data_IF_095399073699
#
_entry.id   IF_095399073699
#
_cell.length_a   1.000
_cell.length_b   1.000
_cell.length_c   1.000
_cell.angle_alpha   90.00
_cell.angle_beta   90.00
_cell.angle_gamma   90.00
#
_symmetry.space_group_name_H-M   'P 1'
#
loop_
_entity.id
_entity.type
_entity.pdbx_description
1 polymer ?
#
# COMPACT_ATOMS: atom_id res chain seq x y z
N UNK A 1 4.01 -69.94 31.80
CA UNK A 1 4.59 -68.63 32.34
C UNK A 1 4.28 -67.54 31.14
N UNK A 2 3.37 -66.72 31.00
CA UNK A 2 3.66 -65.51 29.75
C UNK A 2 4.13 -64.26 30.35
N UNK A 3 5.47 -64.47 30.08
CA UNK A 3 6.02 -62.90 30.64
C UNK A 3 4.91 -61.93 29.41
N UNK A 4 3.96 -60.82 30.23
CA UNK A 4 3.66 -59.59 29.43
C UNK A 4 4.71 -58.51 29.01
N UNK A 5 4.80 -58.46 28.03
CA UNK A 5 6.07 -57.54 27.54
C UNK A 5 5.27 -56.40 27.84
N UNK A 6 5.46 -55.45 29.21
CA UNK A 6 5.08 -54.09 29.01
C UNK A 6 5.70 -52.96 27.92
N UNK A 7 4.74 -52.64 27.45
CA UNK A 7 4.92 -51.66 26.20
C UNK A 7 5.37 -50.81 26.50
N UNK A 8 6.42 -50.38 26.13
CA UNK A 8 7.25 -49.13 26.79
C UNK A 8 6.24 -47.79 26.13
N UNK A 9 5.86 -47.58 27.26
CA UNK A 9 5.24 -45.78 27.06
C UNK A 9 5.96 -44.40 26.88
N UNK A 10 7.21 -44.37 26.38
CA UNK A 10 8.38 -43.93 26.25
C UNK A 10 8.30 -42.60 25.33
N UNK A 11 7.85 -43.02 24.05
CA UNK A 11 7.70 -42.14 22.38
C UNK A 11 7.21 -41.57 22.68
N UNK A 12 5.78 -41.45 23.49
CA UNK A 12 4.77 -40.41 23.60
C UNK A 12 4.56 -39.18 24.07
N UNK A 13 5.82 -39.67 25.44
CA UNK A 13 5.95 -38.47 26.42
C UNK A 13 7.60 -37.51 26.06
N UNK A 14 8.52 -38.39 25.45
CA UNK A 14 9.33 -37.59 24.07
C UNK A 14 8.45 -36.49 23.18
N UNK A 15 7.49 -37.37 22.52
CA UNK A 15 6.50 -35.95 21.60
C UNK A 15 5.78 -34.93 22.43
N UNK A 16 5.28 -35.67 23.28
CA UNK A 16 5.02 -34.52 24.82
C UNK A 16 5.43 -33.34 25.06
N UNK A 17 6.68 -33.95 25.24
CA UNK A 17 7.29 -32.88 25.76
C UNK A 17 8.15 -31.95 24.40
N UNK A 18 8.37 -32.30 23.26
CA UNK A 18 8.69 -31.57 22.32
C UNK A 18 7.66 -30.48 21.69
N UNK A 19 6.21 -31.16 21.82
CA UNK A 19 4.98 -30.26 21.26
C UNK A 19 4.92 -28.72 22.62
N UNK A 20 5.08 -29.53 24.12
CA UNK A 20 5.13 -28.42 24.88
C UNK A 20 6.45 -27.67 24.82
N UNK A 21 7.81 -28.03 24.21
CA UNK A 21 8.61 -26.97 23.98
C UNK A 21 8.38 -26.37 22.99
N UNK A 22 7.83 -26.39 21.69
CA UNK A 22 7.42 -25.81 20.52
C UNK A 22 6.28 -24.93 21.00
N UNK A 23 5.67 -24.88 21.96
CA UNK A 23 4.64 -24.35 22.21
C UNK A 23 4.97 -23.01 23.04
N UNK A 24 5.98 -23.52 23.93
CA UNK A 24 6.41 -22.28 25.29
C UNK A 24 7.06 -21.25 24.05
N UNK A 25 8.27 -22.03 23.12
CA UNK A 25 8.99 -21.39 22.40
C UNK A 25 7.86 -20.33 21.41
N UNK A 26 7.10 -20.62 20.82
CA UNK A 26 5.83 -20.40 20.12
C UNK A 26 5.47 -19.11 20.45
N UNK A 27 5.08 -19.64 22.46
CA UNK A 27 4.36 -18.22 23.16
C UNK A 27 5.43 -17.27 23.51
N UNK A 28 7.07 -17.20 23.89
CA UNK A 28 7.92 -16.90 23.96
C UNK A 28 8.00 -15.54 22.69
N UNK A 29 8.27 -16.03 21.69
CA UNK A 29 8.33 -15.91 20.33
C UNK A 29 7.11 -14.57 19.82
N UNK A 30 6.30 -14.77 20.01
CA UNK A 30 4.76 -14.11 20.32
C UNK A 30 5.07 -12.85 21.27
N UNK A 31 5.52 -13.25 22.94
CA UNK A 31 5.99 -12.12 23.62
C UNK A 31 6.90 -10.93 23.37
N UNK A 32 7.96 -11.61 22.76
CA UNK A 32 9.28 -10.97 22.10
C UNK A 32 8.73 -9.81 20.85
N UNK A 33 7.43 -9.96 20.02
CA UNK A 33 6.86 -8.94 19.30
C UNK A 33 6.84 -8.27 19.50
N UNK A 34 7.20 -6.81 18.72
CA UNK A 34 7.35 -5.10 19.07
C UNK A 34 5.76 -4.76 19.52
N UNK A 35 5.83 -3.73 20.63
CA UNK A 35 4.66 -3.29 21.17
C UNK A 35 4.23 -2.13 20.05
N UNK A 36 3.00 -2.86 19.83
CA UNK A 36 2.11 -1.86 18.31
C UNK A 36 1.44 -0.77 19.22
N UNK A 37 1.11 -0.68 20.19
CA UNK A 37 -0.11 0.21 21.33
C UNK A 37 0.46 1.68 20.97
N UNK A 38 1.92 1.82 20.79
CA UNK A 38 2.83 3.05 20.58
C UNK A 38 1.94 3.93 19.19
N UNK A 39 2.04 2.89 18.36
CA UNK A 39 1.70 3.62 16.81
C UNK A 39 -0.09 4.05 16.92
N UNK A 40 -0.39 4.04 17.73
CA UNK A 40 -1.80 4.66 18.14
C UNK A 40 -1.89 5.95 17.69
N UNK A 41 -0.96 6.52 18.65
CA UNK A 41 -0.57 7.85 18.77
C UNK A 41 0.57 8.22 18.36
N UNK A 42 2.00 7.50 17.88
CA UNK A 42 3.14 8.49 17.73
C UNK A 42 3.53 7.92 16.37
N UNK A 43 3.97 8.45 15.44
CA UNK A 43 4.79 8.17 14.32
C UNK A 43 6.09 7.74 14.06
N UNK A 44 6.48 6.44 13.17
CA UNK A 44 7.45 5.85 13.44
C UNK A 44 8.34 6.81 12.45
N UNK A 45 10.12 7.44 13.43
CA UNK A 45 10.67 7.55 12.73
C UNK A 45 11.73 6.99 11.71
N UNK A 46 11.57 6.18 11.95
CA UNK A 46 12.33 5.03 10.67
C UNK A 46 12.46 3.70 11.02
N UNK A 47 11.68 3.27 9.71
CA UNK A 47 11.15 1.92 9.39
C UNK A 47 12.33 0.63 9.41
N UNK A 48 12.66 -0.55 9.78
CA UNK A 48 13.47 -0.96 9.10
C UNK A 48 13.67 -1.63 7.99
N UNK A 49 12.75 -1.35 6.94
CA UNK A 49 13.00 -1.01 5.47
C UNK A 49 14.05 0.40 5.38
N UNK A 50 13.75 1.23 5.89
CA UNK A 50 14.45 2.60 5.77
C UNK A 50 16.22 2.23 6.21
N UNK A 51 16.27 1.83 7.67
CA UNK A 51 17.40 0.83 8.36
C UNK A 51 18.37 -0.03 6.73
N UNK A 52 17.61 -1.11 6.38
CA UNK A 52 18.05 -2.03 5.44
C UNK A 52 18.61 -1.52 4.46
N UNK A 53 18.03 -0.38 3.95
CA UNK A 53 18.16 0.85 2.67
C UNK A 53 19.43 1.13 3.17
N UNK A 54 19.94 1.89 4.11
CA UNK A 54 21.03 2.42 4.29
C UNK A 54 22.10 1.68 4.71
N UNK A 55 22.15 0.55 5.22
CA UNK A 55 23.27 -0.27 5.56
C UNK A 55 23.40 -0.82 4.37
N UNK A 56 22.43 -1.46 3.49
CA UNK A 56 23.03 -2.02 2.33
C UNK A 56 24.09 -0.70 0.99
N UNK A 57 23.65 0.51 1.52
CA UNK A 57 23.98 1.45 0.80
C UNK A 57 25.41 1.82 1.30
N UNK A 58 25.63 1.82 2.44
CA UNK A 58 27.12 1.94 3.31
C UNK A 58 27.84 0.64 3.01
N UNK A 59 27.35 -0.25 2.86
CA UNK A 59 28.35 -1.90 1.99
C UNK A 59 28.47 -1.27 0.55
N UNK A 60 27.66 -1.02 -0.14
CA UNK A 60 28.43 -0.38 -1.32
C UNK A 60 28.70 1.59 -1.77
N UNK A 61 29.52 1.54 0.05
CA UNK A 61 30.07 3.16 0.30
C UNK A 61 29.59 4.19 -1.02
N UNK A 62 27.83 4.21 -0.80
CA UNK A 62 27.05 4.96 -1.46
C UNK A 62 26.34 5.81 -0.20
N UNK A 63 26.56 7.34 -0.57
CA UNK A 63 25.71 8.02 -0.03
C UNK A 63 24.05 8.41 -0.10
N UNK A 64 23.18 7.54 1.29
CA UNK A 64 21.50 7.53 0.82
C UNK A 64 21.05 8.14 1.40
N UNK A 65 20.01 8.80 1.14
CA UNK A 65 19.54 10.27 1.73
C UNK A 65 18.19 9.62 1.80
N UNK A 66 17.46 9.37 2.91
CA UNK A 66 15.75 9.51 3.26
C UNK A 66 15.32 11.02 3.09
N UNK A 67 14.20 10.62 2.25
CA UNK A 67 13.41 11.75 2.24
C UNK A 67 12.05 11.10 2.30
N UNK A 68 11.70 11.88 3.77
CA UNK A 68 10.10 10.94 4.17
C UNK A 68 9.06 12.83 5.26
N UNK A 69 8.52 13.16 4.67
CA UNK A 69 7.09 14.28 5.17
C UNK A 69 6.10 13.25 5.68
N UNK A 70 5.45 13.78 6.80
CA UNK A 70 4.67 13.32 7.39
C UNK A 70 3.38 13.81 7.06
N UNK A 71 2.16 13.44 7.33
CA UNK A 71 0.73 14.00 6.58
C UNK A 71 -0.23 13.14 6.93
N UNK A 72 -1.40 14.04 7.89
CA UNK A 72 -2.46 12.88 8.13
C UNK A 72 -2.85 12.63 6.74
N UNK A 73 -3.88 11.42 7.15
CA UNK A 73 -4.32 10.59 6.02
C UNK A 73 -5.80 11.56 5.42
N UNK A 74 -6.33 12.82 5.94
CA UNK A 74 -6.91 13.72 5.70
C UNK A 74 -6.61 14.59 4.88
N UNK A 75 -4.98 14.65 4.74
CA UNK A 75 -4.45 15.66 4.02
C UNK A 75 -3.12 14.94 2.96
N UNK A 76 -3.67 13.77 2.27
CA UNK A 76 -3.59 13.29 1.16
C UNK A 76 -4.57 12.89 0.25
N UNK A 77 -4.64 13.31 -0.61
CA UNK A 77 -5.38 12.90 -2.25
C UNK A 77 -6.35 11.86 -2.11
N UNK A 78 -7.47 12.21 -1.83
CA UNK A 78 -8.61 10.67 -1.96
C UNK A 78 -8.37 10.13 -2.90
N UNK A 79 -7.46 10.54 -4.62
CA UNK A 79 -7.55 9.83 -5.37
C UNK A 79 -6.29 9.20 -5.49
N UNK A 80 -5.37 9.33 -4.75
CA UNK A 80 -4.13 8.75 -3.72
C UNK A 80 -4.65 7.54 -3.49
N UNK A 81 -5.48 7.72 -2.28
CA UNK A 81 -5.65 7.06 -1.18
C UNK A 81 -6.62 5.72 -1.92
N UNK A 82 -7.41 5.95 -3.12
CA UNK A 82 -8.06 5.03 -4.28
C UNK A 82 -7.48 4.38 -5.03
N UNK A 83 -6.83 4.95 -5.54
CA UNK A 83 -5.36 4.21 -6.49
C UNK A 83 -4.82 3.09 -5.86
N UNK A 84 -4.20 3.46 -4.49
CA UNK A 84 -3.47 2.34 -3.61
C UNK A 84 -4.04 1.36 -3.27
N UNK A 85 -5.05 1.47 -3.17
CA UNK A 85 -6.29 0.41 -2.26
C UNK A 85 -7.14 -0.25 -3.67
N UNK A 86 -6.78 0.33 -4.66
CA UNK A 86 -7.31 -0.53 -6.14
C UNK A 86 -5.86 -1.23 -6.36
N UNK A 87 -4.59 -0.92 -6.64
CA UNK A 87 -3.47 -1.63 -6.83
C UNK A 87 -2.98 -2.54 -5.98
N UNK A 88 -3.32 -3.05 -4.59
CA UNK A 88 -2.38 -3.29 -3.96
C UNK A 88 -3.73 -3.82 -2.98
N UNK A 89 -4.65 -3.78 -2.55
CA UNK A 89 -5.80 -4.75 -1.52
C UNK A 89 -6.97 -3.91 -1.66
N UNK A 90 -7.10 -3.84 -2.75
CA UNK A 90 -8.82 -3.47 -3.30
C UNK A 90 -10.20 -3.71 -2.28
N UNK A 91 -9.88 -5.30 -1.35
CA UNK A 91 -11.05 -5.64 0.07
C UNK A 91 -10.59 -4.78 1.36
N UNK A 92 -9.68 -4.12 1.33
CA UNK A 92 -8.80 -3.30 2.62
C UNK A 92 -9.64 -3.13 3.65
N UNK A 93 -10.55 -2.80 3.45
CA UNK A 93 -11.81 -2.10 4.36
C UNK A 93 -12.72 -3.47 5.49
N UNK A 94 -12.75 -4.66 4.22
CA UNK A 94 -13.86 -5.87 4.90
C UNK A 94 -12.66 -7.06 5.19
N UNK A 95 -11.68 -6.97 5.30
CA UNK A 95 -11.34 -8.07 5.83
C UNK A 95 -9.79 -7.54 7.15
N UNK A 96 -9.48 -8.60 8.06
CA UNK A 96 -8.61 -8.08 9.16
C UNK A 96 -7.21 -8.85 8.93
N UNK A 97 -6.62 -8.25 7.85
CA UNK A 97 -5.37 -8.40 8.05
C UNK A 97 -4.86 -9.34 6.88
N UNK A 98 -5.69 -9.92 6.32
CA UNK A 98 -5.58 -11.29 5.08
C UNK A 98 -6.84 -11.30 4.57
N UNK A 99 -6.33 -11.27 3.46
CA UNK A 99 -7.58 -11.52 1.93
C UNK A 99 -7.59 -12.77 1.62
N UNK A 100 -8.03 -13.52 2.26
CA UNK A 100 -7.74 -15.04 1.55
C UNK A 100 -8.61 -15.67 0.56
N UNK A 101 -9.56 -14.72 -0.06
CA UNK A 101 -9.67 -15.07 -1.65
C UNK A 101 -9.08 -14.51 -2.30
N UNK A 102 -7.94 -13.32 -2.21
CA UNK A 102 -6.71 -13.46 -2.91
C UNK A 102 -5.68 -14.09 -2.90
N UNK A 103 -5.49 -14.75 -1.40
CA UNK A 103 -4.30 -15.65 -1.21
C UNK A 103 -4.65 -16.63 -2.08
N UNK A 104 -6.25 -17.10 -2.09
CA UNK A 104 -6.63 -18.85 -2.88
C UNK A 104 -6.30 -18.29 -4.59
N UNK A 105 -6.58 -17.07 -4.87
CA UNK A 105 -6.32 -16.68 -6.29
C UNK A 105 -5.00 -16.47 -6.74
N UNK A 106 -4.19 -16.43 -5.77
CA UNK A 106 -2.65 -16.13 -6.30
C UNK A 106 -2.24 -17.45 -6.12
N UNK A 107 -2.47 -18.38 -5.21
CA UNK A 107 -1.77 -19.96 -5.08
C UNK A 107 -2.20 -20.51 -6.32
N UNK A 108 -3.87 -20.48 -7.24
CA UNK A 108 -3.83 -21.19 -8.29
C UNK A 108 -3.52 -20.49 -9.22
N UNK A 109 -3.75 -19.04 -9.64
CA UNK A 109 -2.45 -18.63 -10.27
C UNK A 109 -0.61 -19.09 -10.51
N UNK A 110 -0.44 -19.34 -9.30
CA UNK A 110 0.82 -19.69 -8.92
C UNK A 110 1.14 -21.13 -9.67
N UNK A 111 0.40 -21.87 -9.06
CA UNK A 111 0.31 -23.56 -9.97
C UNK A 111 0.13 -23.75 -11.20
N UNK A 112 -1.03 -22.60 -11.72
CA UNK A 112 -0.97 -23.08 -13.25
C UNK A 112 0.07 -22.18 -13.93
N UNK A 113 0.76 -21.48 -13.51
CA UNK A 113 1.98 -20.91 -13.91
C UNK A 113 3.09 -21.65 -13.84
N UNK A 114 3.26 -22.44 -12.75
CA UNK A 114 4.77 -23.22 -12.46
C UNK A 114 5.25 -21.94 -11.65
N UNK A 115 4.64 -21.07 -11.06
CA UNK A 115 5.47 -19.84 -10.57
C UNK A 115 5.23 -19.48 -9.38
N UNK A 116 5.83 -19.00 -8.44
CA UNK A 116 5.88 -18.66 -7.40
C UNK A 116 5.52 -17.02 -7.57
N UNK A 117 4.96 -16.25 -7.95
CA UNK A 117 5.13 -14.86 -8.18
C UNK A 117 4.31 -14.14 -7.85
N UNK A 118 2.52 -14.51 -7.39
CA UNK A 118 1.43 -13.79 -7.33
C UNK A 118 1.57 -13.10 -6.31
N UNK A 119 1.75 -12.14 -5.86
CA UNK A 119 1.41 -11.51 -4.72
C UNK A 119 -0.10 -11.28 -4.49
N UNK A 120 -0.35 -12.39 -2.74
CA UNK A 120 -1.88 -11.84 -2.49
C UNK A 120 -1.53 -11.21 -1.03
N UNK A 121 -0.17 -10.27 -0.84
CA UNK A 121 -0.13 -9.52 0.41
C UNK A 121 -0.98 -8.51 0.50
N UNK A 122 -1.67 -7.83 1.60
CA UNK A 122 -2.62 -6.76 1.78
C UNK A 122 -1.72 -5.88 2.20
N UNK A 123 -2.08 -4.80 2.64
CA UNK A 123 -1.38 -3.20 3.13
C UNK A 123 -0.81 -3.55 4.52
N UNK A 124 -2.22 -4.14 5.31
CA UNK A 124 -1.41 -4.02 6.88
C UNK A 124 -0.53 -5.20 6.92
N UNK A 125 -0.13 -6.30 5.85
CA UNK A 125 1.37 -7.63 5.74
C UNK A 125 2.26 -6.73 5.32
N UNK A 126 2.03 -5.69 4.43
CA UNK A 126 3.02 -4.69 3.66
C UNK A 126 3.52 -3.61 5.16
N UNK A 127 2.68 -2.98 5.51
CA UNK A 127 2.89 -2.42 6.96
C UNK A 127 3.69 -3.02 7.54
N UNK A 128 3.50 -4.17 8.39
CA UNK A 128 4.35 -4.94 9.18
C UNK A 128 5.50 -5.42 8.66
N UNK A 129 5.92 -5.76 7.45
CA UNK A 129 7.34 -6.16 7.15
C UNK A 129 8.29 -4.56 7.15
N UNK A 130 7.12 -3.53 6.44
CA UNK A 130 7.87 -2.76 6.48
C UNK A 130 8.44 -2.08 7.24
N UNK A 131 7.86 -1.73 8.64
CA UNK A 131 8.07 -1.52 10.16
C UNK A 131 9.11 -2.03 10.76
N UNK A 132 9.09 -3.51 10.65
CA UNK A 132 9.70 -4.20 11.61
C UNK A 132 10.61 -5.25 10.95
N UNK A 133 10.48 -5.90 9.98
CA UNK A 133 10.84 -6.96 9.59
C UNK A 133 11.80 -6.79 8.12
N UNK A 134 13.15 -7.32 8.20
CA UNK A 134 14.17 -7.16 6.73
C UNK A 134 13.69 -7.63 5.50
N UNK A 135 13.88 -6.77 4.15
CA UNK A 135 13.03 -7.36 3.12
C UNK A 135 14.01 -9.14 2.96
N UNK A 136 15.21 -9.20 3.28
CA UNK A 136 15.20 -10.51 3.03
C UNK A 136 14.30 -11.75 3.27
N UNK A 137 13.91 -12.80 2.39
CA UNK A 137 13.06 -13.56 2.04
C UNK A 137 13.34 -14.89 2.98
N UNK A 138 12.18 -14.67 4.35
CA UNK A 138 12.55 -16.80 4.77
C UNK A 138 11.62 -16.61 5.27
N UNK A 139 11.01 -17.93 5.45
CA UNK A 139 10.01 -18.51 6.26
C UNK A 139 9.63 -17.76 7.70
N UNK A 140 10.38 -17.81 8.37
CA UNK A 140 10.52 -17.34 9.67
C UNK A 140 9.73 -15.53 9.69
N UNK A 141 10.70 -14.85 8.57
CA UNK A 141 9.80 -13.87 8.59
C UNK A 141 8.48 -13.77 8.02
N UNK A 142 7.81 -14.61 7.16
CA UNK A 142 6.77 -14.46 6.47
C UNK A 142 5.77 -14.88 7.75
N UNK A 143 6.07 -16.01 8.58
CA UNK A 143 5.51 -16.31 9.98
C UNK A 143 5.56 -14.91 11.14
N UNK A 144 6.76 -14.27 11.08
CA UNK A 144 6.42 -13.06 11.95
C UNK A 144 5.52 -11.93 11.09
N UNK A 145 5.84 -11.28 10.05
CA UNK A 145 4.66 -11.00 8.98
C UNK A 145 3.63 -10.98 9.60
N UNK A 146 3.24 -12.56 9.55
CA UNK A 146 1.23 -12.29 9.90
C UNK A 146 1.60 -11.95 11.16
N UNK A 147 2.08 -12.71 12.38
CA UNK A 147 1.93 -12.31 13.68
C UNK A 147 1.52 -10.81 13.88
N UNK A 148 2.66 -10.06 13.42
CA UNK A 148 2.55 -9.06 13.23
C UNK A 148 1.65 -8.01 13.23
N UNK A 149 0.88 -8.71 11.49
CA UNK A 149 -0.15 -8.38 10.63
C UNK A 149 -1.40 -8.41 11.68
N UNK A 150 -1.56 -9.59 12.69
CA UNK A 150 -2.88 -10.07 13.46
C UNK A 150 -3.01 -9.14 14.80
N UNK A 151 -1.73 -8.57 15.23
CA UNK A 151 -1.49 -8.01 16.13
C UNK A 151 -2.07 -6.76 15.59
N UNK A 152 -1.47 -5.63 15.10
CA UNK A 152 -1.49 -4.81 14.16
C UNK A 152 -3.37 -4.24 13.98
N UNK A 153 -3.87 -5.17 13.19
CA UNK A 153 -5.14 -5.15 12.95
C UNK A 153 -6.21 -5.33 14.05
N UNK A 154 -5.51 -5.72 15.57
CA UNK A 154 -6.68 -5.95 16.95
C UNK A 154 -6.18 -4.21 17.51
N UNK A 155 -5.05 -3.69 17.41
CA UNK A 155 -4.71 -2.73 18.07
C UNK A 155 -4.98 -1.67 17.43
N UNK A 156 -5.28 -1.37 16.25
CA UNK A 156 -4.97 -0.07 15.41
C UNK A 156 -6.37 -0.05 14.22
N UNK A 157 -6.76 1.11 13.99
CA UNK A 157 -7.80 1.16 13.45
C UNK A 157 -7.35 0.78 12.00
N UNK A 158 -8.55 0.59 11.09
CA UNK A 158 -8.20 0.53 9.20
C UNK A 158 -7.64 1.78 9.36
N UNK A 159 -8.32 2.89 9.51
CA UNK A 159 -7.89 4.28 9.07
C UNK A 159 -6.20 5.03 9.37
N UNK A 160 -6.00 4.29 10.87
CA UNK A 160 -4.52 4.53 11.52
C UNK A 160 -3.45 3.78 10.44
N UNK A 161 -3.74 2.19 9.94
CA UNK A 161 -3.20 1.18 8.93
C UNK A 161 -3.04 1.85 7.75
N UNK A 162 -3.31 2.49 7.18
CA UNK A 162 -3.55 3.10 5.50
C UNK A 162 -2.91 4.46 6.29
N UNK A 163 -2.67 4.82 7.09
CA UNK A 163 -2.32 6.43 6.93
C UNK A 163 -0.71 6.10 7.74
N UNK A 164 -0.22 5.28 8.35
CA UNK A 164 1.40 4.49 8.73
C UNK A 164 1.39 3.91 7.19
N UNK A 165 0.55 3.32 6.44
CA UNK A 165 1.57 2.90 5.06
C UNK A 165 1.69 3.63 4.29
N UNK A 166 0.53 4.64 4.05
CA UNK A 166 0.86 5.62 3.34
C UNK A 166 2.55 7.09 2.99
N UNK A 167 2.56 6.67 4.41
CA UNK A 167 3.52 7.92 5.19
C UNK A 167 4.66 7.15 4.77
N UNK A 168 5.10 5.76 4.99
CA UNK A 168 6.45 4.72 5.25
C UNK A 168 6.69 3.88 3.87
N UNK A 169 5.80 3.68 3.08
CA UNK A 169 5.98 3.60 2.01
C UNK A 169 6.75 3.58 1.12
N UNK A 170 7.66 2.86 0.11
CA UNK A 170 8.79 3.59 -0.38
C UNK A 170 8.13 3.63 -1.53
N UNK A 171 8.39 4.71 -2.18
CA UNK A 171 7.80 4.84 -3.62
C UNK A 171 8.79 5.64 -5.27
N UNK A 172 10.40 5.23 -4.22
CA UNK A 172 11.54 5.87 -5.16
C UNK A 172 12.72 5.37 -4.32
N UNK A 173 13.52 5.08 -4.68
CA UNK A 173 15.56 5.72 -4.28
C UNK A 173 15.27 6.96 -3.17
N UNK A 174 15.36 5.94 -1.67
CA UNK A 174 15.33 7.00 -0.32
C UNK A 174 14.13 7.97 -0.05
N UNK A 175 13.01 7.78 -1.53
CA UNK A 175 11.52 8.42 -1.24
C UNK A 175 10.84 7.71 -0.56
N UNK A 176 10.52 8.00 0.81
CA UNK A 176 9.23 7.79 1.75
C UNK A 176 8.11 8.15 1.85
N UNK A 177 6.68 7.58 1.84
CA UNK A 177 5.57 8.62 2.21
C UNK A 177 4.81 9.01 0.82
N UNK A 178 3.64 9.42 1.25
CA UNK A 178 2.91 10.09 -0.48
C UNK A 178 3.26 11.18 -0.44
N UNK A 179 3.37 12.29 0.56
CA UNK A 179 3.75 13.41 0.54
C UNK A 179 5.36 13.97 0.39
N UNK A 180 5.95 12.90 0.10
CA UNK A 180 7.28 12.92 0.04
C UNK A 180 7.76 12.04 -1.76
N UNK A 181 6.74 11.62 -1.96
CA UNK A 181 6.96 11.49 -3.27
C UNK A 181 5.93 12.42 -4.58
N UNK A 182 5.09 12.96 -3.69
CA UNK A 182 4.30 13.64 -4.49
C UNK A 182 4.72 15.10 -4.72
N UNK A 183 6.27 15.51 -3.90
CA UNK A 183 6.59 17.11 -4.25
C UNK A 183 7.61 16.23 -5.34
N UNK A 184 8.60 15.06 -4.70
CA UNK A 184 9.44 14.80 -5.45
C UNK A 184 9.00 14.18 -7.04
N UNK A 185 8.10 14.15 -7.29
CA UNK A 185 7.54 13.56 -8.91
C UNK A 185 6.60 14.71 -9.48
N UNK A 186 5.55 15.19 -8.82
CA UNK A 186 5.08 16.37 -9.54
C UNK A 186 5.52 17.90 -8.73
N UNK A 187 5.91 18.02 -7.71
CA UNK A 187 6.40 19.12 -7.09
C UNK A 187 5.08 20.11 -6.45
N UNK A 188 3.88 18.76 -6.33
CA UNK A 188 3.09 19.57 -5.62
C UNK A 188 2.65 18.72 -3.91
N UNK A 189 1.89 18.93 -2.95
CA UNK A 189 1.14 18.68 -2.11
C UNK A 189 0.86 17.13 -2.13
N UNK A 190 0.69 16.31 -1.89
CA UNK A 190 0.39 14.90 -1.68
C UNK A 190 -1.40 15.01 -1.66
N UNK A 191 -1.92 16.04 -1.19
CA UNK A 191 -3.11 16.57 -1.13
C UNK A 191 -3.73 17.07 -2.71
N UNK A 192 -2.56 17.76 -3.11
CA UNK A 192 -3.35 18.27 -4.85
C UNK A 192 -2.97 17.37 -6.02
N UNK A 193 -2.65 16.16 -5.48
CA UNK A 193 -2.65 15.03 -6.58
C UNK A 193 -3.78 14.53 -7.41
N UNK A 194 -4.13 14.84 -8.52
CA UNK A 194 -4.92 14.50 -9.48
C UNK A 194 -4.62 12.81 -9.40
N UNK A 195 -6.01 12.12 -10.56
CA UNK A 195 -6.53 10.54 -10.14
C UNK A 195 -5.31 10.60 -11.52
N UNK A 196 -4.70 10.78 -12.33
CA UNK A 196 -4.03 10.27 -13.38
C UNK A 196 -2.67 10.10 -12.47
N UNK A 197 -1.94 11.29 -11.80
CA UNK A 197 -0.95 11.51 -10.83
C UNK A 197 -0.85 10.08 -10.08
N UNK A 198 -1.89 10.03 -9.05
CA UNK A 198 -2.72 9.10 -8.25
C UNK A 198 -2.22 7.56 -8.92
N UNK A 199 -2.84 7.61 -9.82
CA UNK A 199 -2.84 6.28 -10.87
C UNK A 199 -1.02 5.78 -11.17
N UNK A 200 -0.43 6.77 -11.15
CA UNK A 200 1.18 6.24 -11.55
C UNK A 200 1.60 6.33 -10.61
N UNK A 201 1.49 6.64 -9.25
CA UNK A 201 1.76 6.76 -8.13
C UNK A 201 1.84 5.41 -7.89
N UNK A 202 0.68 4.70 -7.75
CA UNK A 202 0.35 3.54 -7.35
C UNK A 202 0.93 2.14 -8.21
N UNK A 203 0.64 2.56 -9.31
CA UNK A 203 1.57 1.71 -10.04
C UNK A 203 2.97 1.45 -10.06
N UNK A 204 3.67 2.34 -9.47
CA UNK A 204 5.21 1.83 -9.17
C UNK A 204 5.21 1.11 -7.68
N UNK A 205 4.43 1.01 -7.07
CA UNK A 205 4.42 0.26 -5.31
C UNK A 205 4.94 -1.05 -5.29
N UNK A 206 4.74 -2.22 -6.55
CA UNK A 206 5.49 -3.54 -6.65
C UNK A 206 6.91 -3.43 -6.89
N UNK A 207 7.74 -2.35 -7.56
CA UNK A 207 9.06 -2.14 -7.51
C UNK A 207 9.25 -0.73 -7.62
N UNK A 208 9.21 0.10 -6.80
CA UNK A 208 9.20 1.82 -6.83
C UNK A 208 10.58 2.19 -6.79
N UNK A 209 11.72 1.07 -6.84
CA UNK A 209 13.22 1.58 -7.62
C UNK A 209 13.49 0.84 -8.65
N UNK A 210 12.73 0.29 -9.28
CA UNK A 210 13.04 0.22 -10.63
C UNK A 210 11.93 1.03 -11.78
N UNK A 211 10.97 1.57 -11.33
CA UNK A 211 9.98 2.19 -12.11
C UNK A 211 9.86 4.19 -11.80
N UNK A 212 9.99 4.67 -12.77
CA UNK A 212 9.37 6.25 -12.25
C UNK A 212 8.11 6.30 -12.81
N UNK A 213 7.40 6.66 -11.67
CA UNK A 213 5.78 7.22 -12.03
C UNK A 213 5.79 8.30 -12.92
N UNK A 214 6.67 9.69 -12.88
CA UNK A 214 7.10 10.27 -14.05
C UNK A 214 7.57 10.23 -15.13
N UNK A 215 8.05 8.70 -15.19
CA UNK A 215 8.51 8.57 -16.71
C UNK A 215 7.57 7.76 -17.79
N UNK A 216 8.11 7.38 -18.96
CA UNK A 216 7.16 6.72 -20.13
C UNK A 216 7.60 5.19 -20.06
N UNK A 217 8.02 4.36 -18.97
CA UNK A 217 7.74 2.85 -19.59
C UNK A 217 7.12 2.29 -19.12
N UNK A 218 6.65 1.92 -20.45
CA UNK A 218 5.74 0.90 -20.67
C UNK A 218 4.77 -0.21 -19.58
N UNK A 219 5.46 -0.18 -18.69
CA UNK A 219 5.03 -0.72 -17.59
C UNK A 219 3.90 0.03 -16.58
N UNK A 220 4.80 1.54 -17.02
CA UNK A 220 4.01 2.23 -15.59
C UNK A 220 3.10 2.81 -16.32
N UNK A 221 2.44 3.43 -17.59
CA UNK A 221 1.62 3.16 -18.85
C UNK A 221 0.36 2.51 -18.65
N UNK A 222 0.62 1.37 -18.88
CA UNK A 222 -0.05 0.00 -18.79
C UNK A 222 -0.77 -0.31 -17.52
N UNK A 223 -0.42 0.27 -16.55
CA UNK A 223 -0.77 -0.25 -15.08
C UNK A 223 -1.24 0.99 -14.56
N UNK A 224 -0.43 2.24 -15.03
CA UNK A 224 -1.51 3.62 -14.47
C UNK A 224 -2.76 3.66 -15.07
N UNK A 225 -2.72 2.95 -16.70
CA UNK A 225 -4.06 3.49 -17.52
C UNK A 225 -5.17 2.48 -16.36
N UNK A 226 -4.56 1.11 -16.38
CA UNK A 226 -5.14 0.20 -15.86
C UNK A 226 -5.78 0.69 -14.43
N UNK A 227 -5.64 1.03 -13.42
CA UNK A 227 -5.84 1.66 -11.91
C UNK A 227 -6.56 2.98 -12.14
N UNK A 228 -6.32 3.99 -13.35
CA UNK A 228 -6.99 4.95 -13.64
C UNK A 228 -8.66 4.57 -14.33
N UNK A 229 -8.46 3.76 -15.03
CA UNK A 229 -9.82 3.36 -15.69
C UNK A 229 -10.66 2.60 -14.82
N UNK A 230 -10.27 1.77 -13.44
CA UNK A 230 -11.29 1.47 -12.59
C UNK A 230 -11.19 2.55 -11.82
N UNK A 231 -10.97 3.74 -11.63
CA UNK A 231 -11.33 4.46 -10.61
C UNK A 231 -12.55 5.46 -11.66
N UNK A 232 -12.41 5.79 -13.12
CA UNK A 232 -13.17 6.09 -13.97
C UNK A 232 -14.83 5.19 -13.63
N UNK A 233 -14.62 3.97 -13.56
CA UNK A 233 -15.81 3.11 -13.54
C UNK A 233 -16.51 2.87 -12.59
N UNK A 234 -15.11 3.15 -11.54
CA UNK A 234 -15.98 3.44 -10.38
C UNK A 234 -16.42 4.94 -9.71
N UNK A 235 -16.82 5.99 -10.13
CA UNK A 235 -17.24 7.19 -9.91
C UNK A 235 -16.28 7.53 -9.35
N UNK A 236 -14.96 7.20 -8.79
CA UNK A 236 -14.24 8.34 -8.18
C UNK A 236 -13.69 9.24 -8.88
N UNK A 237 -12.97 8.95 -10.03
CA UNK A 237 -13.00 10.33 -11.42
C UNK A 237 -14.10 10.30 -12.41
N UNK A 238 -14.03 12.09 -12.09
CA UNK A 238 -14.62 12.82 -13.48
C UNK A 238 -13.75 13.08 -14.15
N UNK A 239 -13.68 12.35 -15.42
CA UNK A 239 -12.68 13.46 -16.39
C UNK A 239 -12.74 14.58 -16.77
N UNK A 240 -14.14 15.41 -16.99
CA UNK A 240 -14.74 16.21 -16.97
C UNK A 240 -13.96 17.50 -16.18
N UNK A 241 -13.72 16.62 -14.88
CA UNK A 241 -13.89 17.57 -13.77
C UNK A 241 -12.22 17.78 -13.53
N UNK A 242 -11.53 16.49 -13.88
CA UNK A 242 -9.92 16.94 -14.01
C UNK A 242 -9.50 17.89 -14.73
N UNK A 243 -10.05 18.03 -16.35
CA UNK A 243 -9.70 19.05 -17.22
C UNK A 243 -9.68 20.55 -16.87
N UNK A 244 -11.06 20.52 -15.56
CA UNK A 244 -11.16 22.28 -15.63
C UNK A 244 -10.00 22.48 -14.37
N UNK A 245 -9.25 21.66 -13.80
CA UNK A 245 -8.88 21.94 -12.51
C UNK A 245 -7.49 21.25 -12.73
N UNK A 246 -6.57 21.19 -14.51
CA UNK A 246 -5.76 21.43 -14.23
C UNK A 246 -5.53 22.73 -15.19
N UNK A 247 -6.36 23.26 -15.89
CA UNK A 247 -6.41 24.25 -17.12
C UNK A 247 -6.92 25.47 -15.72
N UNK A 248 -6.51 25.82 -15.05
CA UNK A 248 -6.33 26.68 -14.01
C UNK A 248 -5.41 27.79 -14.26
N UNK A 249 -5.12 27.97 -15.67
CA UNK A 249 -5.07 29.68 -16.00
C UNK A 249 -6.05 30.15 -16.61
N UNK A 250 -6.86 30.63 -15.82
CA UNK A 250 -7.79 31.68 -16.10
C UNK A 250 -7.73 32.14 -18.04
N UNK A 251 -8.28 32.16 -18.78
CA UNK A 251 -8.74 32.23 -19.96
C UNK A 251 -10.22 32.60 -20.76
N UNK A 252 -10.79 31.39 -20.01
CA UNK A 252 -11.81 30.99 -21.26
C UNK A 252 -13.33 31.09 -20.19
N UNK A 253 -13.26 31.50 -19.22
CA UNK A 253 -14.95 31.73 -18.40
C UNK A 253 -15.45 33.35 -18.26
N UNK A 254 -14.15 34.55 -18.33
CA UNK A 254 -14.86 35.81 -19.04
C UNK A 254 -15.19 35.71 -20.41
N UNK A 255 -14.94 35.18 -21.71
CA UNK A 255 -15.46 35.81 -22.45
C UNK A 255 -16.56 34.46 -23.51
N UNK A 256 -17.45 33.71 -22.00
CA UNK A 256 -18.35 33.65 -22.73
C UNK A 256 -19.65 34.51 -22.06
N UNK A 257 -19.48 35.19 -20.94
CA UNK A 257 -20.40 36.07 -20.35
C UNK A 257 -20.18 37.60 -21.19
N UNK A 258 -19.65 37.71 -21.72
CA UNK A 258 -19.56 39.21 -23.04
C UNK A 258 -20.45 38.82 -24.11
N UNK A 259 -21.23 38.31 -24.69
CA UNK A 259 -21.85 38.36 -25.48
C UNK A 259 -23.11 39.19 -25.62
N UNK A 260 -23.49 39.88 -26.77
CA UNK A 260 -24.13 41.14 -26.58
C UNK A 260 -26.31 40.30 -26.35
N UNK A 261 -26.72 40.71 -25.81
CA UNK A 261 -28.25 40.53 -26.12
C UNK A 261 -29.21 41.20 -27.15
N UNK A 262 -29.22 40.27 -27.77
CA UNK A 262 -29.94 40.12 -29.06
C UNK A 262 -31.33 40.60 -28.84
N UNK A 263 -31.58 41.80 -29.50
CA UNK A 263 -33.15 41.86 -28.81
C UNK A 263 -33.92 41.60 -29.95
N UNK A 264 -35.32 41.00 -29.16
CA UNK A 264 -36.16 40.74 -29.82
C UNK A 264 -37.40 41.33 -30.56
N UNK A 265 -37.00 41.58 -32.03
CA UNK A 265 -37.98 42.58 -32.59
C UNK A 265 -39.30 41.40 -32.83
N UNK A 266 -40.27 42.09 -32.39
CA UNK A 266 -41.46 41.18 -32.42
C UNK A 266 -42.06 41.84 -33.68
N UNK A 267 -42.61 40.72 -34.38
CA UNK A 267 -43.04 40.86 -35.77
C UNK A 267 -45.03 40.60 -35.42
N UNK A 268 -45.57 41.25 -35.97
CA UNK A 268 -47.32 41.41 -35.41
C UNK A 268 -47.50 40.25 -37.02
N UNK A 269 -47.93 39.28 -36.86
CA UNK A 269 -48.81 39.19 -38.31
C UNK A 269 -50.23 39.63 -38.51
N UNK A 270 -50.31 40.54 -39.53
CA UNK A 270 -51.71 41.31 -40.40
C UNK A 270 -51.97 40.10 -41.40
N UNK A 271 -53.17 39.93 -40.64
CA UNK A 271 -54.23 38.73 -41.56
C UNK A 271 -54.67 37.49 -41.80
#
# INVERSE_FOLDING_TARGET
MRGQRKRKKRPLYWLFSILLFVALLSLLYVFLMPDLSKLKKENPRKTALMEYREMASKEKRKTYRIYQSWVSLSKISPYLIKAVLIAEDDKFWRHEGFDYEAIQKAIEKDIKAKRFKFGGSTISQQLARNLYLSPKKSLLRKISEAIITWKMERVLSKKRILELYLNVVEWGEGIFGAEAASRHYYGKSSSELTGQEAARLASVLPNPRKYNPAGDQRYVINRSTLIYNIMIQRGIVVPEYEEVTEGGKSSSLEETLSAPSVSKERVVPSY
#
